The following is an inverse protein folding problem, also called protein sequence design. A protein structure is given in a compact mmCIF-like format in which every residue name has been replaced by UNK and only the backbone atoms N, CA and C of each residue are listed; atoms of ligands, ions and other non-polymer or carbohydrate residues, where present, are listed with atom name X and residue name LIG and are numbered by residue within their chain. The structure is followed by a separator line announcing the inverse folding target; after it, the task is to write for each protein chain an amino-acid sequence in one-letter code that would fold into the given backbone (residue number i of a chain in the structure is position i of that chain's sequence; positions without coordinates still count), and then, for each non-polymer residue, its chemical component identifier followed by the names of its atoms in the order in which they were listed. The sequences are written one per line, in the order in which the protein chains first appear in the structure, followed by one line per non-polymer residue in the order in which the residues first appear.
data_IF_341330246174
#
_entry.id   IF_341330246174
#
_cell.length_a   1.000
_cell.length_b   1.000
_cell.length_c   1.000
_cell.angle_alpha   90.00
_cell.angle_beta   90.00
_cell.angle_gamma   90.00
#
_symmetry.space_group_name_H-M   'P 1'
#
loop_
_entity.id
_entity.type
_entity.pdbx_description
1 polymer ?
#
# COMPACT_ATOMS: atom_id res chain seq x y z
N UNK A 1 -7.38 -7.50 4.16
CA UNK A 1 -7.37 -6.06 5.23
C UNK A 1 -7.94 -4.96 4.20
N UNK A 2 -8.69 -3.98 4.48
CA UNK A 2 -9.18 -3.06 3.65
C UNK A 2 -8.08 -1.63 3.25
N UNK A 3 -8.17 -0.85 2.72
CA UNK A 3 -7.09 0.30 2.21
C UNK A 3 -6.99 1.17 3.83
N UNK A 4 -8.11 1.25 4.61
CA UNK A 4 -8.61 2.12 5.68
C UNK A 4 -7.49 1.38 6.80
N UNK A 5 -7.42 0.21 6.86
CA UNK A 5 -6.50 -0.81 7.81
C UNK A 5 -5.41 -1.04 7.74
N UNK A 6 -4.87 -0.77 6.02
CA UNK A 6 -3.64 -0.78 5.35
C UNK A 6 -2.97 0.74 5.89
N UNK A 7 -3.78 1.84 5.59
CA UNK A 7 -3.59 3.22 6.06
C UNK A 7 -2.99 3.72 7.50
N UNK A 8 -3.80 3.18 8.22
CA UNK A 8 -3.57 2.46 9.77
C UNK A 8 -2.20 2.22 10.06
N UNK A 9 -2.21 0.73 9.67
CA UNK A 9 -0.83 -0.11 9.80
C UNK A 9 0.67 0.16 9.38
N UNK A 10 0.19 1.22 8.32
CA UNK A 10 1.50 2.14 7.82
C UNK A 10 1.53 3.39 8.20
N UNK A 11 1.12 4.41 8.26
CA UNK A 11 0.87 5.70 8.56
C UNK A 11 0.76 6.63 7.39
N UNK A 12 0.35 5.95 6.64
CA UNK A 12 0.38 6.63 5.04
C UNK A 12 -1.27 7.04 4.79
N UNK A 13 -1.38 7.89 4.50
CA UNK A 13 -2.76 8.17 3.76
C UNK A 13 -3.51 7.25 2.60
N UNK A 14 -4.66 7.41 2.28
CA UNK A 14 -5.15 6.24 1.52
C UNK A 14 -4.71 6.58 0.46
N UNK A 15 -4.63 8.03 -0.09
CA UNK A 15 -4.43 8.56 -1.59
C UNK A 15 -2.71 8.10 -1.58
N UNK A 16 -2.11 8.03 -0.94
CA UNK A 16 -0.76 7.34 -1.14
C UNK A 16 -0.30 6.27 -0.95
N UNK A 17 -1.51 5.69 -0.74
CA UNK A 17 -1.34 3.97 -0.93
C UNK A 17 -1.75 3.75 -2.24
N UNK A 18 -3.13 4.51 -3.03
CA UNK A 18 -3.40 4.63 -4.67
C UNK A 18 -1.92 4.64 -5.28
N UNK A 19 -1.50 5.72 -4.84
CA UNK A 19 -0.75 6.91 -5.62
C UNK A 19 0.17 5.40 -5.92
N UNK A 20 0.80 4.82 -5.23
CA UNK A 20 2.16 3.74 -5.16
C UNK A 20 1.22 2.18 -5.82
N UNK A 21 -0.20 2.31 -5.74
CA UNK A 21 -1.22 1.22 -6.87
C UNK A 21 -1.01 1.55 -8.10
N UNK A 22 -0.99 3.04 -8.10
CA UNK A 22 -1.00 3.23 -9.97
C UNK A 22 -0.01 3.61 -10.32
N UNK A 23 1.25 3.10 -9.75
CA UNK A 23 2.78 3.92 -9.88
C UNK A 23 3.07 2.24 -10.17
N UNK A 24 2.25 1.76 -10.01
CA UNK A 24 2.45 -0.06 -9.78
C UNK A 24 3.62 -0.68 -8.81
N UNK A 25 3.78 -0.19 -8.00
CA UNK A 25 5.08 -0.22 -6.66
C UNK A 25 4.31 -1.56 -5.91
N UNK A 26 2.82 -1.31 -5.70
CA UNK A 26 2.29 -2.36 -5.10
C UNK A 26 1.12 -3.15 -5.98
N UNK A 27 1.52 -4.72 -5.99
CA UNK A 27 0.21 -4.92 -7.30
C UNK A 27 -1.28 -4.87 -7.12
N UNK A 28 -1.44 -4.67 -7.69
CA UNK A 28 -3.32 -4.49 -8.07
C UNK A 28 -3.93 -5.65 -7.16
N UNK A 29 -4.53 -5.02 -5.77
CA UNK A 29 -5.47 -5.41 -5.01
C UNK A 29 -6.34 -6.53 -5.39
N UNK A 30 -6.44 -7.86 -4.92
CA UNK A 30 -7.73 -8.20 -5.42
C UNK A 30 -8.56 -7.63 -4.60
N UNK A 31 -10.46 -7.79 -5.68
CA UNK A 31 -11.40 -7.61 -5.00
C UNK A 31 -12.49 -8.58 -4.15
N UNK A 32 -12.98 -8.06 -3.24
CA UNK A 32 -13.85 -8.44 -2.51
C UNK A 32 -14.76 -8.70 -3.35
N UNK A 33 -15.71 -9.69 -2.95
CA UNK A 33 -16.94 -10.20 -3.65
C UNK A 33 -17.37 -9.12 -3.43
N UNK A 34 -18.08 -8.52 -2.60
CA UNK A 34 -18.44 -6.94 -2.53
C UNK A 34 -18.04 -5.78 -3.06
N UNK A 35 -16.85 -6.27 -3.94
CA UNK A 35 -16.21 -4.98 -4.18
C UNK A 35 -15.46 -3.87 -4.24
N UNK A 36 -14.42 -4.33 -2.99
CA UNK A 36 -13.42 -3.22 -2.27
C UNK A 36 -12.28 -4.39 -2.22
N UNK A 37 -11.16 -3.43 -2.64
CA UNK A 37 -10.32 -3.95 -2.60
C UNK A 37 -9.71 -4.38 -1.23
N UNK A 38 -8.99 -5.88 -1.52
CA UNK A 38 -7.99 -6.33 -0.32
C UNK A 38 -7.15 -6.65 -0.15
N UNK A 39 -6.44 -6.26 0.57
CA UNK A 39 -4.83 -5.87 0.91
C UNK A 39 -4.33 -7.03 1.56
N UNK A 40 -3.11 -8.08 1.67
CA UNK A 40 -2.26 -8.61 2.15
C UNK A 40 -1.66 -8.23 2.88
N UNK A 41 -0.82 -9.32 3.92
CA UNK A 41 0.52 -9.04 4.77
C UNK A 41 1.72 -8.70 3.28
N UNK A 42 1.72 -9.30 2.73
CA UNK A 42 2.86 -8.88 1.20
C UNK A 42 2.73 -7.61 1.29
N UNK A 43 1.42 -6.70 1.14
CA UNK A 43 1.19 -4.90 0.48
C UNK A 43 1.79 -4.10 1.66
N UNK A 44 1.48 -4.82 2.79
CA UNK A 44 1.93 -4.25 4.05
C UNK A 44 3.76 -4.19 4.16
N UNK A 45 4.25 -5.36 4.07
CA UNK A 45 5.45 -5.32 4.28
C UNK A 45 6.76 -4.66 2.86
N UNK A 46 5.89 -4.56 1.66
CA UNK A 46 6.48 -4.00 0.57
C UNK A 46 5.92 -2.59 1.00
N UNK A 47 4.88 -1.71 1.33
CA UNK A 47 4.68 -0.25 2.01
C UNK A 47 5.98 0.03 3.22
N UNK A 48 6.06 -1.26 4.20
CA UNK A 48 6.95 -0.74 4.78
C UNK A 48 8.60 -0.89 4.54
N UNK A 49 9.23 -1.44 3.29
CA UNK A 49 10.26 -1.57 2.82
C UNK A 49 10.36 -0.32 1.72
N UNK A 50 9.29 0.45 1.18
CA UNK A 50 9.26 1.96 0.30
C UNK A 50 9.43 3.04 0.78
N UNK A 51 8.90 2.80 2.29
CA UNK A 51 9.05 3.69 3.30
C UNK A 51 9.74 3.77 3.85
N UNK A 52 11.31 2.82 4.40
CA UNK A 52 12.61 2.55 4.94
C UNK A 52 13.39 3.06 3.11
N UNK A 53 13.27 2.97 1.99
CA UNK A 53 14.03 3.33 1.07
C UNK A 53 13.79 4.87 1.01
N UNK A 54 11.98 5.41 0.79
CA UNK A 54 12.03 6.86 1.02
C UNK A 54 13.17 7.81 2.02
N UNK A 55 12.97 6.51 3.73
CA UNK A 55 13.47 7.88 4.92
C UNK A 55 15.78 7.83 4.13
N UNK A 56 15.36 6.64 3.32
CA UNK A 56 17.61 6.72 3.21
C UNK A 56 17.63 7.56 2.29
N UNK A 57 16.62 8.28 1.51
CA UNK A 57 17.18 8.88 0.67
C UNK A 57 16.78 8.29 -0.85
N UNK A 58 16.50 7.59 -1.06
CA UNK A 58 16.14 7.24 -2.38
C UNK A 58 14.64 7.57 -3.10
N UNK A 59 14.64 7.81 -4.09
CA UNK A 59 13.34 8.65 -4.71
C UNK A 59 12.90 7.52 -5.48
N UNK A 60 11.72 7.93 -5.87
CA UNK A 60 10.54 7.16 -6.64
C UNK A 60 10.79 7.12 -8.07
#
# INVERSE_FOLDING_TARGET
MKIGELAKATGLSTKTIRFYEAEGLIPDPPRTDSGYRSYAEPDLARLGFILKAKRLGLSL
#
